data_IF_951930125600
#
_entry.id   IF_951930125600
#
_cell.length_a   1.000
_cell.length_b   1.000
_cell.length_c   1.000
_cell.angle_alpha   90.00
_cell.angle_beta   90.00
_cell.angle_gamma   90.00
#
_symmetry.space_group_name_H-M   'P 1'
#
loop_
_entity.id
_entity.type
_entity.pdbx_description
1 polymer ?
#
# COMPACT_ATOMS: atom_id res chain seq x y z
N UNK A 1 -65.14 10.28 -54.32
CA UNK A 1 -64.22 9.10 -53.59
C UNK A 1 -63.21 9.81 -52.49
N UNK A 2 -63.07 9.26 -51.59
CA UNK A 2 -62.78 9.86 -50.67
C UNK A 2 -61.50 9.02 -50.12
N UNK A 3 -60.39 10.30 -50.19
CA UNK A 3 -58.56 9.54 -49.51
C UNK A 3 -58.89 9.40 -48.30
N UNK A 4 -58.70 8.76 -47.73
CA UNK A 4 -59.03 8.36 -46.27
C UNK A 4 -57.34 8.71 -45.79
N UNK A 5 -56.55 9.66 -45.67
CA UNK A 5 -55.60 9.53 -45.02
C UNK A 5 -55.53 8.88 -43.57
N UNK A 6 -54.63 8.31 -43.68
CA UNK A 6 -54.29 7.34 -42.50
C UNK A 6 -52.99 7.71 -41.90
N UNK A 7 -53.11 8.34 -40.55
CA UNK A 7 -51.91 9.34 -40.09
C UNK A 7 -51.65 8.04 -38.88
N UNK A 8 -50.29 7.56 -39.60
CA UNK A 8 -49.65 6.68 -38.66
C UNK A 8 -48.79 7.57 -37.36
N UNK A 9 -49.50 7.53 -36.38
CA UNK A 9 -48.51 8.59 -35.16
C UNK A 9 -47.52 7.11 -35.10
N UNK A 10 -46.67 7.37 -34.95
CA UNK A 10 -45.06 6.81 -34.31
C UNK A 10 -44.83 7.40 -33.06
N UNK A 11 -44.88 6.62 -31.85
CA UNK A 11 -44.58 6.84 -30.40
C UNK A 11 -43.45 6.37 -30.39
N UNK A 12 -42.84 7.34 -30.90
CA UNK A 12 -41.27 7.54 -30.29
C UNK A 12 -41.12 7.83 -28.75
N UNK A 13 -41.26 6.35 -27.75
CA UNK A 13 -40.31 6.17 -26.77
C UNK A 13 -38.96 6.98 -26.29
N UNK A 14 -38.83 7.61 -26.69
CA UNK A 14 -37.32 8.39 -25.63
C UNK A 14 -37.09 8.08 -24.46
N UNK A 15 -36.67 6.75 -24.15
CA UNK A 15 -36.00 6.39 -22.89
C UNK A 15 -34.79 7.24 -22.86
N UNK A 16 -34.98 8.19 -21.97
CA UNK A 16 -34.43 9.05 -21.69
C UNK A 16 -33.84 7.79 -20.31
N UNK A 17 -32.73 7.42 -20.74
CA UNK A 17 -31.63 6.82 -19.54
C UNK A 17 -31.72 8.06 -18.63
N UNK A 18 -31.84 8.08 -17.40
CA UNK A 18 -31.58 8.85 -16.57
C UNK A 18 -30.19 8.08 -15.77
N UNK A 19 -29.15 8.31 -16.16
CA UNK A 19 -28.17 7.76 -15.67
C UNK A 19 -27.59 9.11 -14.31
N UNK A 20 -28.04 8.55 -13.33
CA UNK A 20 -28.01 8.82 -11.74
C UNK A 20 -26.16 8.60 -11.66
N UNK A 21 -25.44 9.32 -12.25
CA UNK A 21 -24.41 9.43 -12.33
C UNK A 21 -24.53 10.14 -11.05
N UNK A 22 -24.31 9.43 -9.68
CA UNK A 22 -23.75 10.53 -8.45
C UNK A 22 -22.40 10.79 -8.57
N UNK A 23 -22.35 11.78 -8.95
CA UNK A 23 -21.48 13.27 -8.75
C UNK A 23 -20.32 12.48 -7.19
N UNK A 24 -19.45 12.01 -7.32
CA UNK A 24 -19.06 12.02 -6.22
C UNK A 24 -18.42 13.44 -5.51
N UNK A 25 -19.02 13.54 -4.38
CA UNK A 25 -19.25 14.71 -3.90
C UNK A 25 -18.15 15.13 -3.09
N UNK A 26 -16.84 15.81 -4.31
CA UNK A 26 -15.73 16.23 -4.17
C UNK A 26 -15.75 17.38 -2.93
N UNK A 27 -16.68 17.88 -2.33
CA UNK A 27 -16.06 18.64 -0.80
C UNK A 27 -16.01 17.73 -0.22
N UNK A 28 -16.17 16.27 0.20
CA UNK A 28 -16.12 15.57 1.23
C UNK A 28 -14.82 14.77 0.43
N UNK A 29 -14.18 15.02 -0.47
CA UNK A 29 -12.51 14.42 -0.41
C UNK A 29 -11.89 15.42 0.18
N UNK A 30 -11.59 14.58 1.58
CA UNK A 30 -10.69 15.32 2.33
C UNK A 30 -9.18 15.48 1.38
N UNK A 31 -8.56 16.28 0.57
CA UNK A 31 -7.65 16.49 0.17
C UNK A 31 -6.37 16.52 0.49
N UNK A 32 -6.69 15.67 2.14
CA UNK A 32 -5.23 15.82 2.62
C UNK A 32 -3.83 15.31 2.16
N UNK A 33 -4.63 13.84 2.09
CA UNK A 33 -3.58 12.82 1.65
C UNK A 33 -3.97 12.04 0.41
N UNK A 34 -3.35 10.73 -0.01
CA UNK A 34 -3.52 9.79 -0.88
C UNK A 34 -3.31 8.76 -0.31
N UNK A 35 -3.71 8.18 -0.37
CA UNK A 35 -3.88 6.25 -0.16
C UNK A 35 -3.85 5.26 -1.81
N UNK A 36 -3.28 4.79 -1.90
CA UNK A 36 -3.30 3.74 -3.18
C UNK A 36 -2.68 2.28 -2.39
N UNK A 37 -3.43 1.23 -2.78
CA UNK A 37 -2.92 -0.31 -2.49
C UNK A 37 -3.40 -1.12 -3.43
N UNK A 38 -2.58 -1.78 -3.67
CA UNK A 38 -2.80 -3.19 -4.22
C UNK A 38 -2.23 -4.66 -4.00
N UNK A 39 -2.64 -5.69 -4.14
CA UNK A 39 -2.26 -6.57 -3.51
C UNK A 39 -2.40 -8.08 -4.55
N UNK A 40 -1.87 -9.45 -4.30
CA UNK A 40 -1.97 -10.30 -4.96
C UNK A 40 -3.27 -11.10 -4.74
N UNK A 41 -4.26 -10.91 -6.20
CA UNK A 41 -4.79 -11.22 -5.88
C UNK A 41 -5.23 -12.78 -5.66
N UNK A 42 -4.39 -13.88 -5.74
CA UNK A 42 -4.24 -15.05 -5.81
C UNK A 42 -3.81 -15.49 -4.29
N UNK A 43 -3.07 -14.40 -3.13
CA UNK A 43 -3.08 -14.79 -2.06
C UNK A 43 -4.14 -15.20 -1.29
N UNK A 44 -4.20 -16.22 -0.30
CA UNK A 44 -5.29 -16.61 0.33
C UNK A 44 -4.93 -15.96 1.82
N UNK A 45 -5.07 -14.76 1.65
CA UNK A 45 -4.61 -14.29 3.47
C UNK A 45 -4.90 -14.67 4.65
N UNK A 46 -5.99 -15.24 4.44
CA UNK A 46 -6.68 -16.30 5.58
C UNK A 46 -5.54 -17.61 6.37
N UNK A 47 -4.79 -17.99 5.29
CA UNK A 47 -4.13 -19.03 5.75
C UNK A 47 -2.70 -18.80 6.39
N UNK A 48 -2.69 -17.47 6.71
CA UNK A 48 -0.97 -16.71 7.94
C UNK A 48 -1.88 -16.54 8.91
N UNK A 49 -1.15 -17.02 10.07
CA UNK A 49 -1.47 -16.62 11.65
C UNK A 49 -0.94 -15.21 12.01
N UNK A 50 0.42 -15.29 11.47
CA UNK A 50 1.43 -14.54 12.63
C UNK A 50 2.90 -13.31 11.27
N UNK A 51 2.86 -11.85 11.82
CA UNK A 51 3.47 -11.40 11.50
C UNK A 51 4.55 -10.90 12.02
N UNK A 52 6.02 -10.72 11.83
CA UNK A 52 6.99 -9.48 12.22
C UNK A 52 6.96 -7.92 11.73
N UNK A 53 7.00 -7.32 12.47
CA UNK A 53 7.03 -5.55 11.96
C UNK A 53 8.15 -5.08 12.97
N UNK A 54 9.38 -4.41 12.20
CA UNK A 54 10.12 -4.18 12.92
C UNK A 54 9.85 -3.26 14.10
N UNK A 55 10.47 -2.61 14.82
CA UNK A 55 10.01 -1.32 15.95
C UNK A 55 11.03 -0.04 15.31
N UNK A 56 10.88 0.00 14.79
CA UNK A 56 11.37 1.41 13.33
C UNK A 56 11.42 1.61 11.98
N UNK A 57 11.16 2.72 11.32
CA UNK A 57 10.81 2.84 10.01
C UNK A 57 11.94 3.47 9.66
N UNK A 58 12.43 2.51 8.19
CA UNK A 58 13.24 2.51 7.41
C UNK A 58 13.01 3.94 6.63
N UNK A 59 14.23 4.86 6.85
CA UNK A 59 13.97 6.13 6.25
C UNK A 59 14.96 5.71 4.74
N UNK A 60 14.48 6.16 3.91
CA UNK A 60 14.66 5.69 2.14
C UNK A 60 15.37 7.72 1.63
N UNK A 61 16.49 8.02 1.79
CA UNK A 61 16.62 9.08 1.64
C UNK A 61 18.37 9.02 0.67
N UNK A 62 18.98 10.00 1.02
CA UNK A 62 20.10 10.44 0.32
C UNK A 62 21.44 9.87 0.31
N UNK A 63 21.23 8.88 1.91
CA UNK A 63 22.68 8.53 2.39
C UNK A 63 22.88 6.43 2.29
N UNK A 64 24.23 6.20 2.36
CA UNK A 64 24.72 5.29 1.93
C UNK A 64 23.93 4.37 2.78
N UNK A 65 23.87 4.67 4.35
CA UNK A 65 24.34 3.51 5.91
C UNK A 65 22.42 3.82 5.86
N UNK A 66 22.11 2.97 6.20
CA UNK A 66 20.26 2.23 6.60
C UNK A 66 19.94 3.24 7.57
N UNK A 67 19.44 4.27 7.71
CA UNK A 67 18.48 5.02 8.31
C UNK A 67 17.28 4.49 9.03
N UNK A 68 16.82 4.80 10.30
CA UNK A 68 15.84 4.27 11.21
C UNK A 68 15.70 5.29 11.93
N UNK A 69 13.86 5.19 11.96
CA UNK A 69 13.25 6.18 12.91
C UNK A 69 12.77 5.54 13.57
N UNK A 70 12.92 5.69 14.90
CA UNK A 70 11.94 4.88 16.01
C UNK A 70 11.70 5.75 17.08
N UNK A 71 11.38 7.19 16.90
CA UNK A 71 10.84 7.92 18.18
C UNK A 71 9.43 7.91 18.52
N UNK A 72 9.41 8.59 19.46
CA UNK A 72 7.86 8.58 20.15
C UNK A 72 7.08 8.59 18.73
N UNK A 73 7.43 9.59 17.38
CA UNK A 73 5.97 9.85 16.95
C UNK A 73 6.59 8.63 15.55
N UNK A 74 7.47 7.68 15.31
CA UNK A 74 7.66 6.32 14.80
C UNK A 74 6.67 5.57 15.78
N UNK A 75 7.06 5.29 16.59
CA UNK A 75 6.19 4.48 17.81
C UNK A 75 4.49 4.68 17.65
N UNK A 76 3.68 5.94 17.57
CA UNK A 76 2.54 5.88 17.34
C UNK A 76 2.12 5.44 16.10
N UNK A 77 2.66 5.41 14.90
CA UNK A 77 2.54 5.13 13.27
C UNK A 77 2.89 3.42 13.88
N UNK A 78 3.74 3.16 13.93
CA UNK A 78 4.16 1.51 13.97
C UNK A 78 2.81 0.78 14.54
N UNK A 79 2.45 1.37 15.73
CA UNK A 79 1.42 0.58 17.04
C UNK A 79 0.01 0.77 15.81
N UNK A 80 0.01 2.14 14.92
CA UNK A 80 -1.10 2.11 14.08
C UNK A 80 -1.15 0.44 13.42
N UNK A 81 -0.16 0.34 12.76
CA UNK A 81 0.22 -0.55 12.14
C UNK A 81 -0.07 -2.25 12.97
N UNK A 82 0.33 -2.21 13.69
CA UNK A 82 -0.14 -2.98 15.01
C UNK A 82 -1.34 -3.56 15.21
N UNK A 83 -2.45 -2.59 15.32
CA UNK A 83 -3.49 -2.73 15.76
C UNK A 83 -4.24 -3.19 14.69
N UNK A 84 -3.87 -2.56 13.36
CA UNK A 84 -5.05 -2.83 11.98
C UNK A 84 -4.58 -4.38 11.90
N UNK A 85 -3.33 -4.76 11.73
CA UNK A 85 -2.96 -6.35 11.89
C UNK A 85 -3.76 -7.20 12.69
N UNK A 86 -3.44 -6.77 14.06
CA UNK A 86 -4.30 -7.89 15.23
C UNK A 86 -5.41 -7.46 15.23
N UNK A 87 -6.27 -6.67 14.41
CA UNK A 87 -7.99 -6.64 14.79
C UNK A 87 -8.27 -7.15 13.59
N UNK A 88 -7.40 -7.98 12.53
CA UNK A 88 -7.91 -8.35 11.20
C UNK A 88 -7.35 -10.20 11.80
N UNK A 89 -6.98 -10.77 12.78
CA UNK A 89 -7.38 -11.74 13.31
C UNK A 89 -5.20 -12.12 13.51
N UNK A 90 -4.45 -11.49 12.37
CA UNK A 90 -2.57 -11.81 12.98
C UNK A 90 -2.41 -11.57 13.94
N UNK A 91 -1.73 -12.48 14.09
CA UNK A 91 -0.62 -12.19 15.64
C UNK A 91 0.80 -11.84 15.51
N UNK A 92 0.98 -10.59 16.45
CA UNK A 92 2.31 -9.92 16.03
C UNK A 92 3.35 -10.85 16.88
N UNK A 93 4.53 -11.34 16.23
CA UNK A 93 5.72 -11.74 16.79
C UNK A 93 7.24 -11.55 16.30
N UNK A 94 7.86 -11.64 17.56
CA UNK A 94 9.00 -10.98 17.88
C UNK A 94 10.23 -11.79 17.22
N UNK A 95 9.73 -13.28 16.72
CA UNK A 95 11.32 -13.95 15.90
C UNK A 95 10.67 -13.69 14.58
N UNK A 96 11.41 -12.95 13.77
CA UNK A 96 11.15 -12.78 12.21
C UNK A 96 11.23 -14.23 11.32
N UNK A 97 12.41 -14.93 12.26
CA UNK A 97 12.56 -15.96 11.34
C UNK A 97 10.96 -17.72 11.26
N UNK A 98 9.76 -16.82 12.40
CA UNK A 98 9.19 -17.70 12.84
C UNK A 98 7.53 -16.89 12.55
N UNK A 99 7.95 -15.95 11.79
CA UNK A 99 6.57 -15.36 11.22
C UNK A 99 6.71 -16.02 9.63
N UNK A 100 4.86 -15.41 9.63
CA UNK A 100 4.19 -16.37 8.40
C UNK A 100 4.52 -14.82 7.15
N UNK A 101 4.28 -13.67 7.76
CA UNK A 101 4.52 -12.34 6.90
C UNK A 101 5.50 -11.45 7.37
N UNK A 102 6.02 -10.58 6.76
CA UNK A 102 6.67 -9.82 6.96
C UNK A 102 6.00 -8.28 6.58
N UNK A 103 6.26 -7.28 7.43
CA UNK A 103 5.18 -5.73 7.37
C UNK A 103 6.72 -5.25 7.11
N UNK A 104 7.03 -4.43 6.18
CA UNK A 104 7.92 -3.42 5.97
C UNK A 104 7.23 -1.83 5.80
N UNK A 105 7.69 -0.79 6.76
CA UNK A 105 7.27 0.30 6.91
C UNK A 105 8.36 0.96 6.55
N UNK A 106 8.46 1.54 4.83
CA UNK A 106 9.45 2.99 4.45
C UNK A 106 8.60 4.40 4.22
N UNK A 107 9.33 5.34 4.85
CA UNK A 107 9.83 6.62 5.07
C UNK A 107 10.62 7.25 3.57
N UNK A 108 9.96 7.86 2.75
CA UNK A 108 10.76 8.19 1.61
C UNK A 108 10.85 9.70 2.38
N UNK A 109 12.02 10.17 2.40
CA UNK A 109 12.64 11.58 2.96
C UNK A 109 13.17 12.24 1.68
N UNK A 110 14.15 11.28 0.28
CA UNK A 110 14.29 12.11 -0.39
C UNK A 110 13.90 11.10 -2.02
N UNK A 111 13.27 11.71 -2.75
CA UNK A 111 12.99 11.30 -3.96
C UNK A 111 14.81 10.98 -4.99
N UNK A 112 15.48 11.17 -4.69
CA UNK A 112 16.83 11.04 -5.14
C UNK A 112 17.43 10.16 -5.84
N UNK A 113 17.61 8.91 -4.49
CA UNK A 113 17.67 7.39 -5.11
C UNK A 113 16.77 7.15 -5.94
N UNK A 114 15.29 7.79 -6.17
CA UNK A 114 14.01 6.73 -6.59
C UNK A 114 14.02 7.25 -7.75
N UNK A 115 14.89 8.40 -8.31
CA UNK A 115 14.94 9.25 -9.68
C UNK A 115 15.83 8.19 -10.32
N UNK A 116 17.26 8.17 -9.46
CA UNK A 116 18.30 7.94 -10.56
C UNK A 116 18.32 6.31 -10.52
N UNK A 117 17.70 5.56 -9.73
CA UNK A 117 17.12 3.68 -10.16
C UNK A 117 15.87 3.74 -11.13
N UNK A 118 15.05 4.22 -11.14
CA UNK A 118 13.85 3.85 -12.13
C UNK A 118 13.04 2.90 -11.88
N UNK A 119 13.40 2.04 -11.02
CA UNK A 119 12.29 1.04 -10.88
C UNK A 119 12.09 0.41 -9.17
N UNK A 120 10.83 0.06 -9.04
CA UNK A 120 11.02 -0.74 -7.64
C UNK A 120 12.01 -1.65 -7.03
N UNK A 121 12.70 -2.48 -7.85
CA UNK A 121 14.19 -2.87 -8.18
C UNK A 121 14.96 -2.80 -7.60
N UNK A 122 15.30 -1.57 -7.40
CA UNK A 122 16.30 -0.91 -6.73
C UNK A 122 16.27 -0.65 -4.77
N UNK A 123 15.21 -1.14 -4.60
CA UNK A 123 14.87 -1.39 -2.70
C UNK A 123 15.74 -2.71 -2.49
N UNK A 124 15.89 -3.25 -3.49
CA UNK A 124 16.54 -4.62 -3.00
C UNK A 124 18.20 -4.24 -3.35
N UNK A 125 18.68 -3.52 -3.39
CA UNK A 125 20.46 -2.93 -2.93
C UNK A 125 19.72 -1.95 -1.89
N UNK A 126 18.80 -1.37 -1.28
CA UNK A 126 18.92 -0.29 -0.35
C UNK A 126 19.30 -0.91 1.14
N UNK A 127 20.25 -0.38 1.31
CA UNK A 127 20.64 -0.31 2.93
C UNK A 127 19.32 -0.79 4.13
N UNK A 128 19.44 -1.38 4.93
CA UNK A 128 18.33 -1.94 6.08
C UNK A 128 17.67 -3.01 5.49
N UNK A 129 16.64 -2.55 5.74
CA UNK A 129 15.38 -4.21 5.93
C UNK A 129 15.38 -4.44 4.34
N UNK A 130 15.87 -3.89 3.56
CA UNK A 130 16.04 -4.21 2.31
C UNK A 130 17.19 -5.55 1.96
N UNK A 131 18.13 -4.69 2.62
CA UNK A 131 18.65 -6.26 2.51
C UNK A 131 19.13 -7.71 2.38
N UNK A 132 19.73 -8.32 1.94
CA UNK A 132 19.75 -9.93 1.56
C UNK A 132 21.31 -9.77 2.66
N UNK A 133 20.59 -10.73 3.86
CA UNK A 133 19.55 -11.67 3.80
C UNK A 133 18.35 -11.06 5.03
N UNK A 134 17.96 -9.56 5.31
CA UNK A 134 17.56 -9.23 6.16
C UNK A 134 15.96 -10.31 6.80
N UNK A 135 15.39 -10.51 5.56
CA UNK A 135 13.72 -10.99 5.55
C UNK A 135 14.43 -12.44 4.99
N UNK A 136 15.40 -13.15 5.15
CA UNK A 136 15.42 -14.29 4.60
C UNK A 136 16.27 -14.80 3.77
N UNK A 137 16.66 -15.63 3.47
CA UNK A 137 17.64 -16.18 2.58
C UNK A 137 16.87 -16.20 0.68
N UNK A 138 16.77 -15.19 -0.01
CA UNK A 138 15.63 -14.95 -1.04
C UNK A 138 16.99 -14.46 -2.03
N UNK A 139 16.95 -14.79 -3.15
CA UNK A 139 17.63 -14.29 -4.49
C UNK A 139 17.18 -13.11 -5.14
N UNK A 140 16.06 -12.53 -5.15
CA UNK A 140 15.09 -11.55 -4.92
C UNK A 140 13.36 -11.28 -4.66
N UNK A 141 12.98 -9.91 -4.97
CA UNK A 141 11.72 -10.17 -4.57
C UNK A 141 10.68 -10.24 -6.00
N UNK A 142 9.77 -10.05 -5.72
CA UNK A 142 8.82 -10.30 -6.94
C UNK A 142 7.23 -9.40 -6.36
N UNK A 143 6.32 -8.54 -7.41
CA UNK A 143 4.95 -7.95 -7.06
C UNK A 143 4.04 -9.22 -7.92
N UNK A 144 3.18 -9.87 -7.15
CA UNK A 144 2.22 -10.51 -8.23
C UNK A 144 1.34 -9.90 -9.10
N UNK A 145 1.67 -8.37 -8.48
CA UNK A 145 0.36 -7.13 -9.51
C UNK A 145 1.48 -6.25 -9.84
N UNK A 146 0.99 -5.54 -10.42
CA UNK A 146 1.53 -3.91 -10.92
C UNK A 146 1.62 -3.03 -10.41
N UNK A 147 2.69 -2.53 -10.11
CA UNK A 147 2.99 -1.03 -9.38
C UNK A 147 3.05 -0.10 -10.28
N UNK A 148 2.17 1.02 -9.95
CA UNK A 148 1.56 2.21 -10.63
C UNK A 148 1.80 3.78 -10.10
N UNK A 149 2.57 3.30 -9.29
CA UNK A 149 3.00 4.43 -8.14
C UNK A 149 3.95 5.75 -8.77
N UNK A 150 4.25 6.65 -8.31
CA UNK A 150 5.31 7.13 -8.66
C UNK A 150 5.68 7.52 -6.86
N UNK A 151 7.35 7.28 -6.99
CA UNK A 151 7.30 7.81 -5.37
C UNK A 151 7.07 9.51 -5.24
N UNK A 152 7.42 10.00 -4.14
CA UNK A 152 7.36 11.23 -3.80
C UNK A 152 8.56 11.70 -2.13
N UNK A 153 8.18 12.53 -1.94
CA UNK A 153 8.92 12.73 -0.64
C UNK A 153 8.20 13.14 0.24
N UNK A 154 7.66 12.76 1.26
CA UNK A 154 7.05 12.52 2.29
C UNK A 154 5.93 11.61 2.15
N UNK A 155 6.35 10.46 1.55
CA UNK A 155 5.54 9.28 1.15
C UNK A 155 6.07 8.21 2.13
N UNK A 156 4.85 7.70 2.43
CA UNK A 156 5.23 5.87 3.59
C UNK A 156 5.08 5.20 2.23
N UNK A 157 5.97 3.86 2.31
CA UNK A 157 5.76 3.04 1.75
C UNK A 157 5.86 1.68 2.40
N UNK A 158 4.49 1.02 2.32
CA UNK A 158 4.51 -0.38 3.26
C UNK A 158 4.10 -1.60 2.40
N UNK A 159 4.82 -2.73 2.75
CA UNK A 159 4.84 -3.77 2.09
C UNK A 159 4.44 -4.99 2.65
N UNK A 160 3.87 -6.14 2.86
CA UNK A 160 3.47 -7.25 3.08
C UNK A 160 4.02 -8.26 2.26
N UNK A 161 5.10 -9.32 3.31
CA UNK A 161 6.05 -10.56 2.30
C UNK A 161 5.80 -11.10 3.35
N UNK A 162 5.71 -12.44 2.21
CA UNK A 162 5.22 -13.51 2.61
C UNK A 162 6.69 -14.51 2.86
N UNK A 163 6.45 -14.80 3.85
CA UNK A 163 8.03 -14.91 4.44
C UNK A 163 7.75 -16.72 4.81
N UNK A 164 6.36 -17.11 4.24
CA UNK A 164 6.06 -18.66 4.80
C UNK A 164 6.47 -19.00 3.34
N UNK A 165 6.84 -18.29 2.23
CA UNK A 165 6.99 -18.96 0.80
C UNK A 165 8.51 -19.66 1.02
N UNK A 166 8.78 -20.44 0.03
CA UNK A 166 9.89 -21.52 -0.11
C UNK A 166 11.21 -20.44 -0.47
N UNK A 167 12.42 -20.78 0.12
CA UNK A 167 13.16 -19.83 0.32
C UNK A 167 14.41 -20.76 -0.76
N UNK A 168 15.32 -19.95 -1.22
CA UNK A 168 16.91 -20.40 -1.53
C UNK A 168 17.16 -19.39 -2.38
N UNK A 169 18.70 -19.26 -2.92
CA UNK A 169 19.25 -18.10 -3.88
C UNK A 169 18.18 -17.83 -5.26
N UNK A 170 17.93 -18.97 -5.70
CA UNK A 170 17.13 -18.47 -6.68
C UNK A 170 15.39 -18.01 -6.29
N UNK A 171 14.91 -18.45 -5.36
CA UNK A 171 13.63 -18.01 -4.89
C UNK A 171 13.50 -16.52 -4.72
N UNK A 172 12.34 -16.29 -5.14
CA UNK A 172 11.88 -14.59 -5.14
C UNK A 172 10.75 -14.41 -3.79
N UNK A 173 10.94 -13.85 -2.93
CA UNK A 173 10.03 -12.95 -2.42
C UNK A 173 9.28 -12.93 -2.15
N UNK A 174 7.42 -13.14 -2.41
CA UNK A 174 6.43 -12.45 -2.67
C UNK A 174 5.74 -11.37 -1.92
N UNK A 175 5.90 -10.14 -2.64
CA UNK A 175 5.10 -9.07 -2.07
C UNK A 175 3.66 -9.21 -2.35
N UNK A 176 2.35 -9.77 -1.15
CA UNK A 176 1.24 -10.17 -0.73
C UNK A 176 0.27 -8.59 -1.13
N UNK A 177 0.89 -7.55 -0.24
CA UNK A 177 0.17 -6.02 -0.48
C UNK A 177 1.19 -5.17 -0.34
N UNK A 178 0.86 -4.26 -0.91
CA UNK A 178 1.71 -3.06 -0.89
C UNK A 178 0.31 -1.90 -0.68
N UNK A 179 0.84 -0.94 0.22
CA UNK A 179 0.25 0.41 0.49
C UNK A 179 1.07 1.86 0.13
N UNK A 180 0.72 2.46 -0.43
CA UNK A 180 1.73 3.97 -0.81
C UNK A 180 0.79 5.03 -0.61
N UNK A 181 1.38 5.74 0.47
CA UNK A 181 0.26 6.77 1.09
C UNK A 181 1.32 8.29 1.49
N UNK A 182 1.02 9.15 0.54
CA UNK A 182 1.08 10.60 -0.16
C UNK A 182 0.56 12.10 0.86
N UNK A 183 1.37 12.76 0.46
CA UNK A 183 0.45 14.00 0.78
C UNK A 183 0.56 13.99 2.58
N UNK A 184 1.77 13.64 3.10
CA UNK A 184 1.82 13.59 5.02
C UNK A 184 2.58 14.38 5.19
N UNK A 185 2.83 15.37 4.66
CA UNK A 185 3.93 16.70 5.36
C UNK A 185 3.09 17.72 6.31
N UNK A 186 3.62 18.19 7.11
CA UNK A 186 3.62 19.44 7.89
C UNK A 186 4.24 20.39 7.30
N UNK A 187 3.86 21.47 6.66
CA UNK A 187 4.86 22.49 5.84
C UNK A 187 5.47 21.95 4.78
N UNK A 188 6.78 21.95 5.11
CA UNK A 188 7.31 21.64 3.74
C UNK A 188 8.88 20.37 3.87
N UNK A 189 9.17 20.11 5.52
CA UNK A 189 9.80 18.88 5.46
C UNK A 189 9.61 18.36 6.54
N UNK A 190 8.45 18.53 7.26
CA UNK A 190 8.07 17.33 8.66
C UNK A 190 7.03 16.38 8.45
N UNK A 191 6.78 15.63 8.93
CA UNK A 191 5.98 14.32 8.62
C UNK A 191 5.01 14.57 9.86
N UNK A 192 3.86 14.87 9.05
CA UNK A 192 2.21 15.40 9.92
C UNK A 192 2.12 13.48 10.60
N UNK A 193 1.99 13.35 12.24
CA UNK A 193 1.93 12.29 12.57
C UNK A 193 -0.02 11.68 12.28
N UNK A 194 -0.53 13.17 12.65
CA UNK A 194 -2.39 12.61 12.91
C UNK A 194 -2.42 11.83 11.17
N UNK A 195 -1.74 12.95 10.22
CA UNK A 195 -2.26 12.25 8.90
C UNK A 195 -1.72 10.97 8.33
N UNK A 196 -0.77 10.49 9.18
CA UNK A 196 0.16 9.52 8.47
C UNK A 196 -0.70 8.63 9.39
N UNK A 197 -0.81 8.23 10.68
CA UNK A 197 -2.04 7.73 11.26
C UNK A 197 -3.59 7.55 10.39
N UNK A 198 -4.08 8.56 10.00
CA UNK A 198 -5.13 8.28 9.03
C UNK A 198 -4.69 8.01 7.83
N UNK A 199 -4.10 7.93 7.19
CA UNK A 199 -3.48 7.33 5.47
C UNK A 199 -3.33 6.47 6.12
N UNK A 200 -2.83 5.23 7.41
CA UNK A 200 -2.69 3.91 7.55
C UNK A 200 -3.94 3.51 8.16
N UNK A 201 -4.42 4.21 8.48
CA UNK A 201 -6.04 3.51 8.70
C UNK A 201 -6.96 3.19 7.60
N UNK A 202 -7.16 4.18 6.20
CA UNK A 202 -7.52 4.08 5.31
C UNK A 202 -6.98 2.92 4.19
N UNK A 203 -5.61 2.63 4.41
CA UNK A 203 -5.31 1.93 3.64
C UNK A 203 -5.58 0.52 4.11
N UNK A 204 -5.88 0.28 4.79
CA UNK A 204 -6.60 -0.89 5.97
C UNK A 204 -7.68 -0.89 5.69
N UNK A 205 -8.80 0.39 5.91
CA UNK A 205 -9.98 0.05 5.32
C UNK A 205 -10.60 0.05 4.31
N UNK A 206 -9.99 -0.01 2.98
CA UNK A 206 -10.06 -0.07 1.88
C UNK A 206 -9.44 -1.79 1.46
N UNK A 207 -8.40 -2.17 2.52
CA UNK A 207 -7.96 -3.38 2.21
C UNK A 207 -8.56 -4.26 2.82
N UNK A 208 -9.93 -4.57 2.37
CA UNK A 208 -11.15 -5.44 3.58
C UNK A 208 -10.61 -7.23 2.99
N UNK A 209 -10.03 -7.56 1.95
CA UNK A 209 -9.61 -8.73 1.88
C UNK A 209 -8.22 -9.24 2.65
N UNK A 210 -7.54 -8.47 3.58
CA UNK A 210 -6.28 -8.65 4.46
C UNK A 210 -6.91 -8.97 5.59
N UNK A 211 -7.41 -10.29 5.99
CA UNK A 211 -7.76 -10.55 6.90
C UNK A 211 -7.62 -12.34 7.09
N UNK A 212 -7.52 -12.89 8.36
CA UNK A 212 -7.17 -13.98 8.73
C UNK A 212 -9.04 -14.48 8.11
#
# INVERSE_FOLDING_TARGET
TSMKKELSILFMAAFTLASCEKEADTDKLDNKFVVYTNYDKSANFASFNTYYLPDSILIIGDKKEAEYWNDENAQKIISTYAANMNSRGYTRIDNREEADLGLQVSYVKSTYFVTNYGQPVWWWGYPGYWDVPYWGNWGDWYYPYAVTYSYSTGSFVTELLNLDAPQGQTAQLPILWTAYMSGLLSGSTSVNVDLSIQAVNQAFTQSTYLKK
#
